data_IF_750259256785
#
_entry.id   IF_750259256785
#
_cell.length_a   1.000
_cell.length_b   1.000
_cell.length_c   1.000
_cell.angle_alpha   90.00
_cell.angle_beta   90.00
_cell.angle_gamma   90.00
#
_symmetry.space_group_name_H-M   'P 1'
#
loop_
_entity.id
_entity.type
_entity.pdbx_description
1 polymer ?
#
# COMPACT_ATOMS: atom_id res chain seq x y z
N UNK A 1 -16.79 -45.69 26.45
CA UNK A 1 -16.51 -45.34 25.22
C UNK A 1 -17.64 -44.85 24.68
N UNK A 2 -17.25 -43.36 24.10
CA UNK A 2 -18.23 -42.52 22.88
C UNK A 2 -17.73 -40.72 23.53
N UNK A 3 -16.56 -40.69 23.28
CA UNK A 3 -16.27 -39.57 21.99
C UNK A 3 -16.65 -38.35 22.04
N UNK A 4 -15.62 -37.58 22.84
CA UNK A 4 -15.03 -35.79 22.94
C UNK A 4 -15.19 -35.61 21.08
N UNK A 5 -16.56 -34.81 21.20
CA UNK A 5 -17.16 -33.75 19.82
C UNK A 5 -15.79 -32.48 19.68
N UNK A 6 -14.78 -33.37 19.31
CA UNK A 6 -13.72 -32.02 18.90
C UNK A 6 -14.25 -30.87 17.77
N UNK A 7 -15.15 -30.05 17.89
CA UNK A 7 -15.81 -28.64 17.38
C UNK A 7 -14.10 -28.41 16.50
N UNK A 8 -14.27 -28.48 14.98
CA UNK A 8 -13.37 -28.34 13.78
C UNK A 8 -13.44 -26.34 13.98
N UNK A 9 -12.66 -26.03 14.78
CA UNK A 9 -12.58 -24.55 14.53
C UNK A 9 -12.06 -24.56 13.22
N UNK A 10 -12.75 -24.01 12.18
CA UNK A 10 -11.71 -23.90 10.94
C UNK A 10 -11.12 -22.40 10.94
N UNK A 11 -9.53 -22.47 10.74
CA UNK A 11 -8.78 -21.55 10.77
C UNK A 11 -9.14 -20.27 9.46
N UNK A 12 -9.03 -18.71 10.60
CA UNK A 12 -9.57 -17.90 9.89
C UNK A 12 -8.71 -17.25 9.38
N UNK A 13 -8.11 -17.65 7.98
CA UNK A 13 -7.32 -16.93 7.46
C UNK A 13 -7.40 -15.62 7.24
N UNK A 14 -6.88 -14.94 7.98
CA UNK A 14 -6.69 -13.46 8.15
C UNK A 14 -5.48 -12.68 7.24
N UNK A 15 -5.80 -12.48 5.95
CA UNK A 15 -5.22 -12.22 5.29
C UNK A 15 -4.37 -10.70 5.92
N UNK A 16 -3.25 -10.57 6.28
CA UNK A 16 -2.63 -9.13 6.29
C UNK A 16 -2.15 -8.40 5.95
N UNK A 17 -2.47 -8.70 4.57
CA UNK A 17 -2.33 -8.03 3.07
C UNK A 17 -2.92 -6.69 3.05
N UNK A 18 -3.47 -5.98 3.60
CA UNK A 18 -4.06 -4.93 3.81
C UNK A 18 -3.27 -4.02 4.25
N UNK A 19 -2.71 -4.45 5.26
CA UNK A 19 -1.05 -3.38 5.45
C UNK A 19 0.20 -3.85 4.74
N UNK A 20 0.21 -4.10 3.47
CA UNK A 20 1.06 -4.39 2.96
C UNK A 20 1.80 -3.42 2.34
N UNK A 21 3.36 -3.00 2.55
CA UNK A 21 4.12 -1.86 2.57
C UNK A 21 4.05 -1.73 0.87
N UNK A 22 3.64 -2.32 -0.30
CA UNK A 22 3.64 -2.06 -1.19
C UNK A 22 2.40 -1.15 -1.61
N UNK A 23 1.41 -1.93 -1.05
CA UNK A 23 0.00 -0.70 -1.05
C UNK A 23 0.04 0.34 -0.33
N UNK A 24 0.49 0.28 0.96
CA UNK A 24 1.16 1.69 1.02
C UNK A 24 2.17 2.17 0.13
N UNK A 25 3.08 1.77 -0.06
CA UNK A 25 3.68 2.79 -1.10
C UNK A 25 3.30 3.79 -2.44
N UNK A 26 2.40 2.26 -3.02
CA UNK A 26 1.08 2.70 -4.09
C UNK A 26 0.40 3.58 -3.85
N UNK A 27 -0.32 3.93 -2.45
CA UNK A 27 -1.47 4.49 -2.10
C UNK A 27 -1.02 5.99 -1.64
N UNK A 28 0.18 5.85 -1.43
CA UNK A 28 1.15 7.29 -1.22
C UNK A 28 1.28 7.82 -2.36
N UNK A 29 1.81 7.38 -3.39
CA UNK A 29 2.54 7.64 -4.22
C UNK A 29 1.38 8.05 -5.35
N UNK A 30 -0.07 7.22 -5.45
CA UNK A 30 -1.19 7.57 -6.38
C UNK A 30 -1.55 9.08 -5.58
N UNK A 31 -2.29 8.66 -3.89
CA UNK A 31 -2.84 10.02 -3.90
C UNK A 31 -1.50 11.24 -4.22
N UNK A 32 -0.54 11.62 -4.05
CA UNK A 32 0.36 12.57 -4.39
C UNK A 32 0.65 12.95 -6.03
N UNK A 33 0.25 11.65 -6.55
CA UNK A 33 0.62 11.80 -8.01
C UNK A 33 -1.21 12.82 -8.37
N UNK A 34 -1.79 12.35 -8.27
CA UNK A 34 -3.54 12.63 -8.16
C UNK A 34 -3.58 14.67 -7.61
N UNK A 35 -2.42 14.74 -6.96
CA UNK A 35 -2.49 16.20 -6.28
C UNK A 35 -1.52 16.65 -7.20
N UNK A 36 -0.49 16.24 -7.69
CA UNK A 36 0.29 17.07 -8.58
C UNK A 36 -0.25 17.24 -10.19
N UNK A 37 -1.35 16.45 -10.27
CA UNK A 37 -2.25 16.58 -11.42
C UNK A 37 -3.01 17.83 -11.62
N UNK A 38 -3.98 17.62 -10.43
CA UNK A 38 -4.78 18.62 -9.65
C UNK A 38 -4.10 20.02 -9.82
N UNK A 39 -3.06 19.76 -9.08
CA UNK A 39 -1.78 21.02 -9.28
C UNK A 39 -1.53 21.67 -10.23
N UNK A 40 -0.84 20.92 -11.20
CA UNK A 40 -1.13 20.74 -12.99
C UNK A 40 -2.19 21.89 -13.83
N UNK A 41 -3.22 21.21 -13.30
CA UNK A 41 -4.85 21.95 -14.14
C UNK A 41 -5.25 22.88 -13.77
N UNK A 42 -5.16 23.20 -12.35
CA UNK A 42 -6.17 23.77 -11.93
C UNK A 42 -5.70 25.15 -11.48
N UNK A 43 -4.77 24.92 -10.89
CA UNK A 43 -4.00 26.11 -10.24
C UNK A 43 -3.19 27.15 -11.07
N UNK A 44 -3.07 27.92 -11.16
CA UNK A 44 -2.27 29.16 -12.13
C UNK A 44 -0.48 29.14 -11.37
N UNK A 45 0.79 28.70 -11.87
CA UNK A 45 1.64 28.61 -11.30
C UNK A 45 2.22 29.53 -11.07
N UNK A 46 1.49 31.10 -11.20
CA UNK A 46 2.44 32.12 -10.72
C UNK A 46 3.55 32.62 -11.24
N UNK A 47 3.88 33.47 -10.47
CA UNK A 47 5.37 33.78 -10.81
C UNK A 47 6.43 33.75 -10.36
N UNK A 48 7.34 33.19 -10.09
CA UNK A 48 8.44 32.68 -8.43
C UNK A 48 9.19 33.87 -8.46
N UNK A 49 9.01 34.04 -7.23
CA UNK A 49 9.23 35.58 -6.65
C UNK A 49 10.92 35.55 -6.85
N UNK A 50 11.85 34.31 -6.52
CA UNK A 50 12.98 34.61 -6.42
C UNK A 50 13.79 34.76 -7.80
N UNK A 51 13.16 33.98 -8.86
CA UNK A 51 13.58 34.43 -10.43
C UNK A 51 13.17 35.07 -11.45
N UNK A 52 11.25 36.06 -11.25
CA UNK A 52 10.42 36.53 -11.93
C UNK A 52 10.23 35.76 -13.32
N UNK A 53 10.52 34.85 -13.04
CA UNK A 53 9.99 34.06 -13.78
C UNK A 53 8.78 33.15 -14.11
N UNK A 54 8.39 32.72 -14.91
CA UNK A 54 6.76 32.20 -14.96
C UNK A 54 6.98 30.42 -14.37
N UNK A 55 6.38 30.17 -13.73
CA UNK A 55 6.32 29.08 -12.80
C UNK A 55 5.68 28.32 -13.86
N UNK A 56 6.32 26.71 -14.05
CA UNK A 56 5.18 25.66 -15.36
C UNK A 56 5.13 24.72 -14.76
N UNK A 57 3.81 24.87 -15.08
CA UNK A 57 2.51 23.58 -14.35
C UNK A 57 2.91 22.33 -14.56
N UNK A 58 3.22 22.34 -16.15
CA UNK A 58 3.61 21.51 -16.93
C UNK A 58 4.30 19.88 -16.01
N UNK A 59 5.18 20.88 -15.45
CA UNK A 59 6.06 19.93 -14.20
C UNK A 59 5.47 18.92 -13.24
N UNK A 60 4.32 19.72 -12.98
CA UNK A 60 3.37 18.66 -11.78
C UNK A 60 2.87 18.07 -12.82
N UNK A 61 2.41 18.11 -13.71
CA UNK A 61 1.60 17.03 -14.84
C UNK A 61 2.51 16.03 -15.29
N UNK A 62 3.94 16.11 -15.68
CA UNK A 62 4.59 15.18 -15.91
C UNK A 62 5.06 14.64 -14.57
N UNK A 63 5.34 14.72 -13.78
CA UNK A 63 5.70 14.01 -12.17
C UNK A 63 4.41 13.47 -11.97
N UNK A 64 3.07 13.97 -12.52
CA UNK A 64 2.24 12.88 -11.20
C UNK A 64 1.78 12.42 -12.19
N UNK A 65 1.75 12.10 -13.74
CA UNK A 65 1.75 10.92 -14.24
C UNK A 65 2.52 9.95 -14.35
N UNK A 66 3.62 9.99 -13.81
CA UNK A 66 5.07 9.31 -13.68
C UNK A 66 4.49 8.27 -12.47
N UNK A 67 4.47 9.23 -11.33
CA UNK A 67 3.80 8.40 -9.96
C UNK A 67 2.65 8.13 -10.15
N UNK A 68 1.80 7.92 -10.56
CA UNK A 68 0.48 7.24 -11.66
C UNK A 68 0.41 6.44 -12.00
N UNK A 69 2.18 5.96 -12.69
CA UNK A 69 2.46 5.02 -13.49
C UNK A 69 2.68 3.80 -12.36
N UNK A 70 3.82 4.68 -11.68
CA UNK A 70 4.40 4.05 -10.82
C UNK A 70 3.65 3.33 -9.89
N UNK A 71 2.61 3.84 -9.05
CA UNK A 71 1.26 3.87 -8.56
C UNK A 71 0.79 2.53 -8.81
N UNK A 72 0.43 2.40 -10.25
CA UNK A 72 -0.57 1.12 -10.20
C UNK A 72 1.18 0.20 -10.86
N UNK A 73 2.18 0.24 -10.84
CA UNK A 73 3.03 -1.09 -10.87
C UNK A 73 2.44 -1.98 -9.20
N UNK A 74 3.41 -0.72 -8.58
CA UNK A 74 3.09 -1.41 -7.02
C UNK A 74 1.43 -2.34 -6.75
N UNK A 75 0.64 -1.52 -7.18
CA UNK A 75 -0.77 -1.96 -6.94
C UNK A 75 -0.80 -3.30 -7.46
N UNK A 76 -0.16 -3.39 -9.01
CA UNK A 76 0.11 -4.95 -9.96
C UNK A 76 0.42 -5.64 -9.13
N UNK A 77 1.85 -5.45 -8.68
CA UNK A 77 2.97 -5.98 -8.30
C UNK A 77 2.44 -6.89 -6.71
N UNK A 78 1.84 -6.22 -6.08
CA UNK A 78 0.88 -6.67 -5.23
C UNK A 78 -0.24 -7.44 -4.93
N UNK A 79 -0.90 -7.33 -6.43
CA UNK A 79 -1.94 -8.49 -6.70
C UNK A 79 -1.34 -9.89 -7.18
N UNK A 80 -0.03 -9.54 -7.89
CA UNK A 80 0.45 -10.65 -8.54
C UNK A 80 1.27 -11.68 -7.66
N UNK A 81 1.81 -10.63 -6.40
CA UNK A 81 2.22 -11.79 -5.40
C UNK A 81 2.49 -11.23 -3.82
N UNK A 82 0.69 -11.73 -3.74
CA UNK A 82 0.16 -11.33 -2.69
C UNK A 82 1.15 -12.19 -1.15
N UNK A 83 1.36 -11.83 0.32
CA UNK A 83 2.05 -11.96 1.53
C UNK A 83 0.92 -12.55 1.99
N UNK A 84 1.14 -13.83 1.93
CA UNK A 84 -0.07 -14.80 3.32
C UNK A 84 1.02 -14.62 4.23
N UNK A 85 0.62 -14.62 5.76
CA UNK A 85 1.21 -14.30 7.20
C UNK A 85 -0.03 -15.89 7.70
N UNK A 86 0.39 -16.81 7.50
CA UNK A 86 0.16 -18.01 8.23
C UNK A 86 0.29 -18.02 10.32
N UNK A 87 -1.34 -17.55 10.53
CA UNK A 87 -1.25 -17.65 12.03
C UNK A 87 -0.98 -18.31 12.59
N UNK A 88 -1.56 -20.16 11.62
CA UNK A 88 -1.64 -21.30 12.53
C UNK A 88 0.50 -21.53 13.12
N UNK A 89 1.10 -20.86 12.52
CA UNK A 89 2.73 -21.01 13.02
C UNK A 89 2.77 -20.41 14.10
N UNK A 90 2.26 -18.71 14.06
CA UNK A 90 2.46 -17.77 14.57
C UNK A 90 2.07 -18.72 16.52
N UNK A 91 0.60 -19.28 16.19
CA UNK A 91 0.01 -19.37 17.81
C UNK A 91 0.59 -21.30 17.90
N UNK A 92 1.71 -21.93 17.21
CA UNK A 92 2.21 -22.73 17.62
C UNK A 92 3.51 -22.19 18.41
N UNK A 93 3.77 -21.41 18.14
CA UNK A 93 5.20 -20.72 18.93
C UNK A 93 4.93 -20.04 19.90
N UNK A 94 3.63 -19.50 20.13
CA UNK A 94 2.85 -19.33 21.50
C UNK A 94 2.96 -20.22 22.65
N UNK A 95 2.68 -21.50 22.18
CA UNK A 95 2.18 -22.27 22.63
C UNK A 95 3.80 -22.87 23.28
N UNK A 96 4.57 -23.21 22.71
CA UNK A 96 5.90 -23.93 23.00
C UNK A 96 7.18 -22.70 23.85
N UNK A 97 6.37 -22.31 24.91
CA UNK A 97 7.11 -21.57 25.35
C UNK A 97 8.02 -21.87 26.32
N UNK A 98 9.07 -22.09 26.23
CA UNK A 98 9.86 -22.59 27.37
C UNK A 98 9.37 -22.85 28.72
N UNK A 99 9.18 -24.38 28.92
CA UNK A 99 9.29 -25.35 30.41
C UNK A 99 10.07 -24.74 31.08
N UNK A 100 10.37 -23.78 31.91
CA UNK A 100 10.56 -23.84 33.21
C UNK A 100 10.06 -24.49 34.19
#
# INVERSE_FOLDING_TARGET
MTTSQQAHTKPQKHSAGAFDIRNVIGALLGIYGILLLFSGFLLNPGINLDTNELKHSEYNIYAGVVLLVVAAGFFLWSKLRPIVVDEAELAAMHQEGPAH
#
